data_IF_622138941654
#
_entry.id   IF_622138941654
#
_cell.length_a   1.000
_cell.length_b   1.000
_cell.length_c   1.000
_cell.angle_alpha   90.00
_cell.angle_beta   90.00
_cell.angle_gamma   90.00
#
_symmetry.space_group_name_H-M   'P 1'
#
loop_
_entity.id
_entity.type
_entity.pdbx_description
1 polymer ?
#
# COMPACT_ATOMS: atom_id res chain seq x y z
N UNK A 1 23.47 4.22 9.57
CA UNK A 1 23.45 5.01 7.66
C UNK A 1 22.61 4.44 7.25
N UNK A 2 20.92 3.94 7.48
CA UNK A 2 20.42 2.42 6.78
C UNK A 2 19.19 2.59 6.46
N UNK A 3 18.65 3.98 6.97
CA UNK A 3 16.88 4.37 6.81
C UNK A 3 17.07 5.18 5.43
N UNK A 4 17.69 5.96 4.96
CA UNK A 4 17.87 6.55 3.55
C UNK A 4 17.57 5.67 2.49
N UNK A 5 18.84 4.09 2.79
CA UNK A 5 19.00 3.40 1.73
C UNK A 5 17.25 2.52 1.52
N UNK A 6 17.03 2.59 2.37
CA UNK A 6 15.16 1.76 2.91
C UNK A 6 14.40 2.17 1.78
N UNK A 7 13.88 3.75 2.36
CA UNK A 7 13.17 4.84 1.74
C UNK A 7 13.37 4.63 0.35
N UNK A 8 14.84 4.92 -0.27
CA UNK A 8 15.37 4.41 -1.66
C UNK A 8 14.76 3.24 -2.67
N UNK A 9 14.81 1.88 -2.25
CA UNK A 9 14.36 0.92 -2.31
C UNK A 9 12.97 0.38 -2.73
N UNK A 10 11.83 0.95 -1.45
CA UNK A 10 10.51 0.98 -1.56
C UNK A 10 10.17 2.15 -2.38
N UNK A 11 10.68 3.37 -2.79
CA UNK A 11 10.18 4.40 -3.47
C UNK A 11 9.73 3.18 -5.19
N UNK A 12 10.35 2.52 -5.70
CA UNK A 12 10.54 1.70 -7.04
C UNK A 12 9.06 1.33 -6.62
N UNK A 13 8.48 0.82 -5.54
CA UNK A 13 7.77 0.23 -5.40
C UNK A 13 6.18 0.75 -5.79
N UNK A 14 6.31 2.11 -5.10
CA UNK A 14 5.21 2.61 -5.51
C UNK A 14 4.59 2.36 -6.89
N UNK A 15 3.15 2.35 -6.94
CA UNK A 15 2.30 1.48 -7.99
C UNK A 15 2.65 0.70 -8.23
N UNK A 16 2.99 -0.82 -7.08
CA UNK A 16 3.12 -1.83 -6.86
C UNK A 16 1.88 -1.94 -6.34
N UNK A 17 1.08 -3.55 -6.78
CA UNK A 17 -0.08 -3.98 -6.35
C UNK A 17 0.81 -5.41 -4.72
N UNK A 18 -0.10 -5.06 -4.16
CA UNK A 18 0.14 -6.35 -2.51
C UNK A 18 -1.06 -7.01 -2.33
N UNK A 19 -0.69 -8.32 -2.33
CA UNK A 19 -2.15 -8.96 -1.65
C UNK A 19 -2.04 -8.86 0.15
N UNK A 20 -2.59 -7.89 0.98
CA UNK A 20 -2.06 -8.09 2.48
C UNK A 20 -3.57 -8.07 3.10
N UNK A 21 -3.99 -8.59 4.30
CA UNK A 21 -4.96 -8.73 4.75
C UNK A 21 -6.26 -9.02 3.85
N UNK A 22 -5.85 -10.15 3.00
CA UNK A 22 -7.00 -10.66 2.08
C UNK A 22 -7.38 -9.96 0.96
N UNK A 23 -6.89 -8.49 0.78
CA UNK A 23 -7.03 -7.47 -0.32
C UNK A 23 -6.45 -7.48 -1.59
N UNK A 24 -6.88 -7.04 -2.24
CA UNK A 24 -5.27 -5.71 -2.88
C UNK A 24 -5.30 -4.66 -2.29
N UNK A 25 -3.93 -4.62 -2.06
CA UNK A 25 -3.51 -2.71 -2.51
C UNK A 25 -2.74 -2.35 -3.04
N UNK A 26 -2.66 -0.86 -3.09
CA UNK A 26 -1.58 -0.62 -4.10
C UNK A 26 -0.83 0.28 -3.30
N UNK A 27 0.66 0.20 -3.23
CA UNK A 27 1.36 1.00 -2.77
C UNK A 27 1.20 2.61 -3.39
N UNK A 28 1.05 3.64 -2.67
CA UNK A 28 0.83 5.12 -3.24
C UNK A 28 1.96 5.68 -2.65
N UNK A 29 2.44 6.12 -1.50
CA UNK A 29 3.22 6.98 -0.96
C UNK A 29 4.23 6.00 -0.10
N UNK A 30 5.31 6.41 0.41
CA UNK A 30 6.32 6.29 0.78
C UNK A 30 6.51 7.41 1.74
N UNK A 31 6.17 7.86 3.29
CA UNK A 31 6.78 9.06 4.17
C UNK A 31 7.83 8.73 5.22
N UNK A 32 8.62 9.67 4.32
CA UNK A 32 10.28 9.60 4.93
C UNK A 32 10.60 9.64 6.40
N UNK A 33 9.83 10.98 6.55
CA UNK A 33 9.30 11.86 7.66
C UNK A 33 9.52 11.23 8.79
N UNK A 34 8.19 9.78 8.46
CA UNK A 34 7.45 9.24 9.86
C UNK A 34 7.50 7.76 9.69
N UNK A 35 8.69 7.11 8.57
CA UNK A 35 9.17 5.82 8.49
C UNK A 35 7.94 5.09 8.62
N UNK A 36 6.94 5.64 7.63
CA UNK A 36 5.87 4.82 7.00
C UNK A 36 5.28 4.57 5.41
N UNK A 37 4.35 3.53 4.97
CA UNK A 37 4.22 3.95 3.71
C UNK A 37 3.06 3.67 3.90
N UNK A 38 2.17 4.24 2.94
CA UNK A 38 0.75 4.38 2.36
C UNK A 38 -0.06 3.19 1.21
N UNK A 39 -0.58 2.87 1.53
CA UNK A 39 -1.20 2.14 0.62
C UNK A 39 -3.03 2.49 0.70
N UNK A 40 -2.82 2.21 -0.89
CA UNK A 40 -4.70 2.45 -1.01
C UNK A 40 -5.52 1.09 -1.34
N UNK A 41 -6.54 0.74 -0.87
CA UNK A 41 -7.25 -0.75 -1.37
C UNK A 41 -7.26 -0.10 -2.55
N UNK A 42 -7.47 -1.21 -3.60
CA UNK A 42 -7.40 -1.13 -4.96
C UNK A 42 -9.22 -1.93 -5.57
N UNK A 43 -10.03 -1.10 -4.71
CA UNK A 43 -11.45 -1.36 -5.35
C UNK A 43 -11.84 -1.71 -6.49
N UNK A 44 -11.01 -1.28 -7.57
CA UNK A 44 -11.03 -1.21 -9.53
C UNK A 44 -10.58 -2.45 -9.40
N UNK A 45 -9.68 -2.97 -8.58
CA UNK A 45 -8.82 -4.33 -9.26
C UNK A 45 -9.70 -5.69 -8.76
N UNK A 46 -10.60 -5.32 -8.47
CA UNK A 46 -11.71 -6.59 -7.59
C UNK A 46 -12.75 -6.22 -8.84
N UNK A 47 -12.93 -6.56 -9.77
CA UNK A 47 -14.13 -6.44 -11.23
C UNK A 47 -15.45 -6.10 -10.33
N UNK A 48 -15.40 -4.55 -10.13
CA UNK A 48 -16.86 -4.51 -9.97
C UNK A 48 -17.51 -3.60 -11.11
N UNK A 49 -18.56 -3.88 -11.76
CA UNK A 49 -18.90 -3.74 -13.21
C UNK A 49 -19.15 -2.11 -13.07
N UNK A 50 -19.02 -1.36 -14.19
CA UNK A 50 -19.91 0.18 -14.26
C UNK A 50 -20.57 0.83 -13.27
N UNK A 51 -19.72 1.77 -12.43
CA UNK A 51 -20.87 2.67 -11.89
C UNK A 51 -22.49 2.93 -11.87
N UNK A 52 -23.10 1.68 -11.11
CA UNK A 52 -24.57 1.89 -10.57
C UNK A 52 -25.25 3.22 -10.44
N UNK A 53 -24.06 4.48 -10.49
CA UNK A 53 -24.70 6.03 -10.15
C UNK A 53 -24.38 6.79 -11.16
N UNK A 54 -25.05 6.66 -12.53
CA UNK A 54 -24.89 7.44 -13.41
C UNK A 54 -25.18 9.04 -12.96
N UNK A 55 -26.12 9.26 -11.70
CA UNK A 55 -26.80 10.62 -11.46
C UNK A 55 -26.31 11.39 -10.28
N UNK A 56 -25.17 11.15 -10.32
CA UNK A 56 -24.42 12.29 -9.33
C UNK A 56 -24.08 12.13 -7.79
N UNK A 57 -24.76 11.44 -7.33
CA UNK A 57 -24.19 11.29 -5.84
C UNK A 57 -22.96 11.39 -5.22
N UNK A 58 -22.73 12.38 -4.94
CA UNK A 58 -21.16 12.43 -4.26
C UNK A 58 -20.72 11.42 -3.12
N UNK A 59 -20.57 10.41 -3.69
CA UNK A 59 -20.11 9.06 -2.81
C UNK A 59 -18.69 9.50 -2.88
N UNK A 60 -18.11 10.03 -1.42
CA UNK A 60 -16.93 10.15 -0.58
C UNK A 60 -15.63 9.03 -1.27
N UNK A 61 -15.54 9.42 -2.42
CA UNK A 61 -14.51 8.53 -2.88
C UNK A 61 -12.74 8.19 -2.68
N UNK A 62 -12.94 8.42 -0.68
CA UNK A 62 -11.95 7.90 -0.33
C UNK A 62 -11.45 6.78 -0.33
N UNK A 63 -11.05 5.60 -1.42
CA UNK A 63 -11.08 4.55 -0.84
C UNK A 63 -9.87 4.18 0.17
N UNK A 64 -10.43 3.53 1.10
CA UNK A 64 -9.60 3.16 2.23
C UNK A 64 -7.81 3.31 1.80
N UNK A 65 -7.45 3.83 3.09
CA UNK A 65 -5.79 4.34 2.85
C UNK A 65 -5.34 3.58 4.37
N UNK A 66 -4.71 2.40 3.92
CA UNK A 66 -3.91 1.93 5.23
C UNK A 66 -2.60 2.51 5.18
N UNK A 67 -2.03 2.77 6.50
CA UNK A 67 -0.76 3.39 6.68
C UNK A 67 0.01 2.30 7.79
N UNK A 68 1.11 2.08 7.03
CA UNK A 68 1.84 0.92 7.47
C UNK A 68 3.14 0.96 8.66
N UNK A 69 3.52 1.38 9.02
CA UNK A 69 5.06 2.24 9.71
C UNK A 69 6.03 0.87 8.81
N UNK A 70 7.27 1.28 8.83
CA UNK A 70 8.63 0.69 8.03
C UNK A 70 9.15 -0.42 9.13
N UNK A 71 9.82 0.73 10.26
CA UNK A 71 10.20 -0.15 11.50
C UNK A 71 9.43 -0.28 12.96
N UNK A 72 9.60 -0.91 13.22
CA UNK A 72 8.66 -1.51 14.78
C UNK A 72 8.92 -0.92 15.87
N UNK A 73 8.19 -0.21 16.16
CA UNK A 73 8.44 0.56 17.49
C UNK A 73 9.25 -0.24 18.51
N UNK A 74 9.25 -1.41 18.78
CA UNK A 74 9.99 -1.91 19.86
C UNK A 74 11.04 -2.67 19.56
N UNK A 75 11.35 -2.90 18.39
CA UNK A 75 12.53 -3.43 18.23
C UNK A 75 13.59 -2.97 16.55
N UNK A 76 15.00 -2.72 16.72
CA UNK A 76 15.80 -2.52 15.41
C UNK A 76 15.72 -3.53 14.09
N UNK A 77 14.27 -3.68 13.93
CA UNK A 77 14.25 -4.40 12.95
C UNK A 77 12.35 -4.15 12.01
N UNK A 78 12.67 -4.50 11.08
CA UNK A 78 11.03 -4.34 10.10
C UNK A 78 9.70 -4.65 11.38
N UNK A 79 8.83 -3.83 10.79
CA UNK A 79 7.63 -3.68 11.31
C UNK A 79 6.93 -5.44 10.64
N UNK A 80 6.28 -6.41 11.44
CA UNK A 80 5.65 -7.69 10.87
C UNK A 80 4.72 -7.12 9.62
N UNK A 81 3.89 -5.75 10.10
CA UNK A 81 3.01 -5.50 8.78
C UNK A 81 3.87 -5.48 7.31
N UNK A 82 4.71 -4.70 7.43
CA UNK A 82 5.86 -4.28 6.07
C UNK A 82 6.23 -6.00 5.40
N UNK A 83 6.82 -6.53 6.57
CA UNK A 83 6.85 -7.76 5.89
C UNK A 83 6.19 -8.56 5.18
N UNK A 84 4.98 -8.89 5.86
CA UNK A 84 3.59 -9.64 5.62
C UNK A 84 3.20 -8.47 4.29
N UNK A 85 3.16 -7.64 4.01
CA UNK A 85 3.11 -7.02 2.81
C UNK A 85 3.89 -7.16 1.76
N UNK A 86 5.32 -7.20 1.83
CA UNK A 86 6.11 -7.55 1.13
C UNK A 86 6.19 -9.22 0.22
N UNK A 87 5.68 -9.87 1.01
CA UNK A 87 5.46 -11.17 0.91
C UNK A 87 4.35 -11.62 0.31
N UNK A 88 3.25 -10.42 0.42
CA UNK A 88 2.41 -10.27 -0.95
C UNK A 88 2.44 -9.32 -2.00
N UNK A 89 3.85 -9.02 -2.53
CA UNK A 89 4.23 -8.49 -3.97
C UNK A 89 3.61 -8.95 -5.17
N UNK A 90 2.40 -9.09 -5.39
CA UNK A 90 2.17 -9.41 -7.05
C UNK A 90 3.37 -8.79 -7.56
N UNK A 91 4.42 -9.39 -8.43
CA UNK A 91 5.21 -9.59 -9.36
C UNK A 91 4.55 -9.41 -10.29
N UNK A 92 4.08 -9.09 -11.65
CA UNK A 92 3.42 -8.95 -12.62
C UNK A 92 4.69 -9.89 -13.60
N UNK A 93 4.69 -11.16 -13.85
CA UNK A 93 5.11 -11.70 -14.73
C UNK A 93 4.73 -11.73 -15.75
N UNK A 94 4.87 -10.52 -16.56
CA UNK A 94 4.89 -9.93 -18.31
C UNK A 94 6.36 -11.14 -18.72
#
# INVERSE_FOLDING_TARGET
MSDDSLHRRLRPLIGKRFDYLGEVWILIEVLVDIDAVVLKRCQDCQRRGVQRNAYGQPNRRVGDTLTISISSADSDGFSDDLLAMLEGLQTESG
#
